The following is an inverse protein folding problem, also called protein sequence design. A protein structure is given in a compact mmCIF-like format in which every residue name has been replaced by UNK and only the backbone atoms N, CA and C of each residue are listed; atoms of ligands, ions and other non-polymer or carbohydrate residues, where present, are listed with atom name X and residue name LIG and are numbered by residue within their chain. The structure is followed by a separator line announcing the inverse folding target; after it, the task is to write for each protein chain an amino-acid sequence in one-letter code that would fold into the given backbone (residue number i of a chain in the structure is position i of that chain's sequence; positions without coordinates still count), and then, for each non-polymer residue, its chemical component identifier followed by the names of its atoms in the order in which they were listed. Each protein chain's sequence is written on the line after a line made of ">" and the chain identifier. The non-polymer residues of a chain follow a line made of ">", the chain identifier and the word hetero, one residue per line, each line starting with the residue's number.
data_IF_421285914574
#
_entry.id   IF_421285914574
#
_cell.length_a   1.000
_cell.length_b   1.000
_cell.length_c   1.000
_cell.angle_alpha   90.00
_cell.angle_beta   90.00
_cell.angle_gamma   90.00
#
_symmetry.space_group_name_H-M   'P 1'
#
loop_
_entity.id
_entity.type
_entity.pdbx_description
1 polymer ?
#
# COMPACT_ATOMS: atom_id res chain seq x y z
N UNK A 1 10.19 -39.22 4.65
CA UNK A 1 9.14 -38.87 4.58
C UNK A 1 9.23 -37.53 5.23
N UNK A 2 8.31 -36.65 4.84
CA UNK A 2 7.70 -35.16 5.71
C UNK A 2 8.90 -34.09 5.84
N UNK A 3 9.39 -33.44 4.68
CA UNK A 3 9.85 -32.06 5.23
C UNK A 3 8.73 -31.42 5.14
N UNK A 4 8.80 -30.73 6.38
CA UNK A 4 7.74 -29.91 6.70
C UNK A 4 7.52 -28.87 5.57
N UNK A 5 6.94 -28.73 4.85
CA UNK A 5 6.67 -27.19 4.03
C UNK A 5 6.18 -25.82 5.50
N UNK A 6 7.10 -24.99 5.90
CA UNK A 6 7.47 -23.76 6.59
C UNK A 6 6.93 -22.70 5.65
N UNK A 7 5.53 -22.46 5.06
CA UNK A 7 4.87 -21.67 4.82
C UNK A 7 5.24 -20.41 5.37
N UNK A 8 6.09 -19.52 5.38
CA UNK A 8 6.31 -18.47 5.70
C UNK A 8 5.09 -17.41 5.46
N UNK A 9 3.96 -17.60 5.75
CA UNK A 9 3.10 -16.59 5.67
C UNK A 9 3.58 -15.78 6.17
N UNK A 10 3.66 -14.00 5.19
CA UNK A 10 3.57 -12.72 5.67
C UNK A 10 2.20 -12.27 6.49
N UNK A 11 2.69 -12.00 7.81
CA UNK A 11 0.76 -12.06 8.49
C UNK A 11 -0.11 -10.70 7.75
N UNK A 12 -0.95 -11.05 7.71
CA UNK A 12 -1.84 -10.25 6.90
C UNK A 12 -1.39 -8.90 7.33
N UNK A 13 -1.25 -7.80 6.75
CA UNK A 13 -1.56 -6.39 6.97
C UNK A 13 -2.91 -5.96 8.02
N UNK A 14 -2.36 -5.21 9.37
CA UNK A 14 -3.54 -4.81 10.07
C UNK A 14 -4.58 -3.69 9.14
N UNK A 15 -5.42 -3.56 9.85
CA UNK A 15 -6.76 -2.76 9.16
C UNK A 15 -6.19 -1.25 8.93
N UNK A 16 -5.32 -0.67 10.46
CA UNK A 16 -4.57 0.99 10.20
C UNK A 16 -3.75 0.68 9.39
N UNK A 17 -2.48 -0.31 9.09
CA UNK A 17 -1.87 -0.30 8.17
C UNK A 17 -1.76 -0.45 6.48
N UNK A 18 -3.14 -1.22 6.41
CA UNK A 18 -3.51 -1.24 4.99
C UNK A 18 -4.15 -0.16 4.72
N UNK A 19 -5.32 0.65 5.66
CA UNK A 19 -6.01 1.65 5.49
C UNK A 19 -4.75 2.80 5.42
N UNK A 20 -3.75 3.10 5.94
CA UNK A 20 -3.13 4.45 5.89
C UNK A 20 -1.97 4.18 4.47
N UNK A 21 -1.65 2.64 3.81
CA UNK A 21 -0.83 2.70 3.03
C UNK A 21 -1.62 2.85 1.44
N UNK A 22 -3.11 2.86 2.24
CA UNK A 22 -4.17 3.14 1.03
C UNK A 22 -4.26 4.51 0.83
N UNK A 23 -4.26 5.00 1.85
CA UNK A 23 -4.28 6.68 1.68
C UNK A 23 -2.79 7.39 1.16
N UNK A 24 -1.61 6.56 1.31
CA UNK A 24 -0.72 6.82 0.76
C UNK A 24 -0.48 6.82 -1.14
N UNK A 25 -0.78 6.06 -1.59
CA UNK A 25 -1.15 5.12 -2.66
C UNK A 25 -2.10 5.85 -3.68
N UNK A 26 -3.11 6.67 -2.60
CA UNK A 26 -4.00 7.38 -3.64
C UNK A 26 -3.59 8.98 -3.27
N UNK A 27 -2.83 9.49 -2.44
CA UNK A 27 -1.97 10.66 -2.40
C UNK A 27 -0.87 10.74 -3.62
N UNK A 28 -0.44 9.90 -3.83
CA UNK A 28 0.61 9.69 -5.15
C UNK A 28 -0.14 9.59 -6.69
N UNK A 29 -1.30 8.97 -6.00
CA UNK A 29 -2.11 8.70 -7.65
C UNK A 29 -2.70 10.53 -8.11
N UNK A 30 -3.24 11.07 -6.63
CA UNK A 30 -2.98 12.33 -6.92
C UNK A 30 -2.37 13.58 -7.33
N UNK A 31 -1.73 13.30 -6.87
CA UNK A 31 0.19 14.00 -6.98
C UNK A 31 0.49 13.47 -8.70
N UNK A 32 0.64 12.45 -8.58
CA UNK A 32 0.84 11.99 -10.76
C UNK A 32 0.30 12.75 -11.41
N UNK A 33 -1.56 12.73 -11.17
CA UNK A 33 -2.57 13.09 -12.16
C UNK A 33 -2.28 14.93 -11.97
N UNK A 34 -1.99 15.62 -10.75
CA UNK A 34 -1.67 16.97 -10.97
C UNK A 34 -0.33 17.21 -11.49
N UNK A 35 0.52 16.85 -11.40
CA UNK A 35 1.93 16.97 -11.85
C UNK A 35 2.06 16.24 -13.35
N UNK A 36 1.66 15.11 -13.67
CA UNK A 36 2.02 14.70 -15.17
C UNK A 36 0.92 14.28 -15.82
N UNK A 37 -0.66 14.76 -15.83
CA UNK A 37 -1.42 14.40 -16.05
C UNK A 37 -2.13 13.39 -16.14
N UNK A 38 -1.51 12.15 -15.90
CA UNK A 38 -1.89 10.73 -16.21
C UNK A 38 -1.00 9.88 -14.74
N UNK A 39 -1.25 8.77 -14.18
CA UNK A 39 -1.33 7.78 -12.92
C UNK A 39 -0.46 6.49 -14.31
N UNK A 40 0.75 6.17 -13.72
CA UNK A 40 1.60 5.23 -14.21
C UNK A 40 0.72 3.76 -13.97
N UNK A 41 0.57 2.97 -14.89
CA UNK A 41 -0.47 1.86 -14.96
C UNK A 41 -0.08 0.77 -14.03
N UNK A 42 1.15 0.49 -13.25
CA UNK A 42 1.65 -0.25 -11.75
C UNK A 42 0.98 0.43 -10.77
N UNK A 43 0.80 1.76 -10.78
CA UNK A 43 0.27 2.21 -9.31
C UNK A 43 -0.67 1.48 -9.09
N UNK A 44 -2.12 1.23 -9.96
CA UNK A 44 -3.33 0.70 -10.16
C UNK A 44 -3.45 -0.16 -9.16
N UNK A 45 -2.48 -1.46 -10.05
CA UNK A 45 -2.40 -2.51 -9.24
C UNK A 45 -2.31 -2.69 -7.55
N UNK A 46 -0.88 -1.54 -6.71
CA UNK A 46 -0.77 -0.98 -6.14
C UNK A 46 -1.95 -0.83 -5.16
N UNK A 47 -2.50 0.00 -5.55
CA UNK A 47 -3.87 0.58 -4.92
C UNK A 47 -4.48 -0.54 -4.63
N UNK A 48 -5.37 -1.19 -5.57
CA UNK A 48 -6.17 -2.04 -5.60
C UNK A 48 -5.47 -3.34 -4.68
N UNK A 49 -4.56 -4.11 -4.48
CA UNK A 49 -3.61 -3.93 -3.41
C UNK A 49 -4.30 -3.97 -1.76
N UNK A 50 -4.04 -2.54 -1.40
CA UNK A 50 -4.29 -2.17 -0.84
C UNK A 50 -5.56 -1.67 -0.26
N UNK A 51 -6.40 -2.11 -1.16
CA UNK A 51 -7.96 -1.95 -0.71
C UNK A 51 -8.46 -3.44 -0.28
N UNK A 52 -7.63 -4.64 -1.04
CA UNK A 52 -7.92 -5.60 -0.53
C UNK A 52 -7.79 -6.27 0.26
N UNK A 53 -6.49 -5.63 1.03
CA UNK A 53 -5.93 -5.61 2.09
C UNK A 53 -6.59 -5.25 3.46
N UNK A 54 -7.09 -3.80 3.03
CA UNK A 54 -8.15 -3.17 3.96
C UNK A 54 -9.64 -4.11 4.11
N UNK A 55 -9.94 -4.13 3.09
CA UNK A 55 -11.58 -5.17 3.81
C UNK A 55 -11.24 -6.10 3.77
N UNK A 56 -10.24 -7.25 3.77
CA UNK A 56 -9.86 -8.53 4.00
C UNK A 56 -9.55 -8.10 5.85
N UNK A 57 -9.09 -7.10 5.86
CA UNK A 57 -8.85 -6.47 7.63
C UNK A 57 -9.94 -6.11 8.29
N UNK A 58 -11.31 -6.38 7.56
CA UNK A 58 -12.71 -5.89 8.34
C UNK A 58 -13.08 -4.21 7.65
N UNK A 59 -12.76 -3.81 6.95
CA UNK A 59 -13.31 -2.44 6.64
C UNK A 59 -13.94 -2.68 5.74
N UNK A 60 -15.43 -1.59 6.00
CA UNK A 60 -16.08 -1.34 5.08
C UNK A 60 -15.77 -1.00 3.52
N UNK A 61 -16.62 -1.85 2.76
CA UNK A 61 -16.32 -1.61 1.37
C UNK A 61 -16.61 -0.17 0.85
N UNK A 62 -17.73 0.53 1.59
CA UNK A 62 -17.74 2.14 1.13
C UNK A 62 -17.29 3.08 2.35
N UNK A 63 -16.21 3.56 2.73
CA UNK A 63 -15.20 3.72 3.96
C UNK A 63 -14.67 5.32 3.47
N UNK A 64 -15.17 6.33 2.44
CA UNK A 64 -14.57 7.23 1.64
C UNK A 64 -14.42 8.42 2.91
N UNK A 65 -15.09 8.45 4.28
CA UNK A 65 -14.85 9.44 4.59
C UNK A 65 -13.61 9.25 5.49
N UNK A 66 -13.02 7.77 6.31
CA UNK A 66 -12.22 7.42 6.95
C UNK A 66 -10.86 7.43 5.96
N UNK A 67 -11.40 6.98 4.52
CA UNK A 67 -9.77 7.39 3.79
C UNK A 67 -9.20 8.77 3.85
N UNK A 68 -10.54 9.78 3.53
CA UNK A 68 -10.53 11.28 3.58
C UNK A 68 -9.33 11.68 4.74
N UNK A 69 -10.28 11.37 6.02
CA UNK A 69 -9.28 11.40 7.30
C UNK A 69 -8.15 11.48 7.37
N UNK A 70 -7.59 10.07 6.50
CA UNK A 70 -5.99 9.29 6.61
C UNK A 70 -5.61 10.23 5.48
N UNK A 71 -5.99 10.59 4.56
CA UNK A 71 -5.39 11.37 3.75
C UNK A 71 -4.90 12.64 4.22
N UNK A 72 -5.66 13.50 5.07
CA UNK A 72 -5.72 14.94 5.89
C UNK A 72 -4.42 14.64 6.56
N UNK A 73 -4.82 13.00 7.40
CA UNK A 73 -3.59 13.61 8.53
C UNK A 73 -2.34 12.77 8.24
N UNK A 74 -2.18 12.20 6.64
CA UNK A 74 -1.00 12.15 5.89
C UNK A 74 -0.38 13.52 5.58
N UNK A 75 -1.45 14.36 4.92
CA UNK A 75 -1.15 15.51 4.51
C UNK A 75 -0.27 16.64 5.18
N UNK A 76 -0.54 16.29 7.04
CA UNK A 76 -0.26 17.08 7.86
C UNK A 76 0.84 16.91 8.26
N UNK A 77 1.41 15.40 8.32
CA UNK A 77 2.86 14.41 8.48
C UNK A 77 3.26 15.51 7.11
N UNK A 78 3.26 15.59 5.57
CA UNK A 78 4.27 15.84 4.88
C UNK A 78 4.43 17.23 4.79
N UNK A 79 3.95 18.18 5.78
CA UNK A 79 4.08 19.27 5.86
C UNK A 79 5.03 19.83 7.57
N UNK A 80 4.71 18.85 8.09
CA UNK A 80 5.63 18.16 9.49
C UNK A 80 6.62 17.78 9.45
N UNK A 81 6.78 16.55 8.87
CA UNK A 81 7.91 15.79 8.37
C UNK A 81 8.47 15.13 6.95
N UNK A 82 8.38 15.77 6.10
CA UNK A 82 8.22 15.07 4.43
C UNK A 82 9.08 14.24 4.55
N UNK A 83 10.16 13.76 5.43
CA UNK A 83 10.80 12.54 4.97
C UNK A 83 10.59 11.72 5.72
N UNK A 84 9.82 11.61 6.76
CA UNK A 84 9.24 9.83 7.63
C UNK A 84 7.28 10.00 6.30
N UNK A 85 6.73 11.03 5.50
CA UNK A 85 5.97 11.01 4.84
C UNK A 85 6.65 9.99 3.65
N UNK A 86 7.70 10.87 3.19
CA UNK A 86 8.16 9.84 1.95
C UNK A 86 8.95 8.57 2.41
N UNK A 87 9.10 8.06 3.03
CA UNK A 87 9.69 6.61 3.57
C UNK A 87 8.53 6.13 3.74
N UNK A 88 7.35 6.13 4.61
CA UNK A 88 6.38 5.85 4.53
C UNK A 88 5.76 5.33 3.49
N UNK A 89 5.30 6.45 2.69
CA UNK A 89 5.28 6.28 1.50
C UNK A 89 5.96 5.11 0.06
N UNK A 90 7.18 4.89 0.21
CA UNK A 90 7.87 4.08 -0.36
C UNK A 90 7.91 2.66 0.01
N UNK A 91 7.58 2.41 1.21
CA UNK A 91 7.42 1.64 2.87
C UNK A 91 6.45 0.31 2.04
N UNK A 92 5.04 1.76 1.64
CA UNK A 92 3.82 1.35 1.05
C UNK A 92 3.66 0.53 -0.18
N UNK A 93 4.62 1.06 -1.14
CA UNK A 93 4.62 0.78 -2.69
C UNK A 93 5.38 -0.51 -2.57
N UNK A 94 6.47 -0.20 -1.96
CA UNK A 94 7.54 -1.82 -1.34
C UNK A 94 6.80 -2.91 -0.90
N UNK A 95 6.51 -2.75 0.17
CA UNK A 95 5.59 -3.66 0.75
C UNK A 95 4.70 -4.48 -0.41
N UNK A 96 3.80 -3.55 -0.84
CA UNK A 96 2.50 -4.71 -1.79
C UNK A 96 3.64 -5.10 -3.09
N UNK A 97 4.60 -4.72 -3.83
CA UNK A 97 5.14 -5.09 -4.93
C UNK A 97 5.85 -6.32 -4.50
N UNK A 98 6.52 -6.46 -3.29
CA UNK A 98 7.43 -7.58 -2.64
C UNK A 98 6.11 -8.83 -2.35
N UNK A 99 4.98 -8.16 -1.97
CA UNK A 99 3.77 -9.03 -1.88
C UNK A 99 3.39 -9.54 -3.55
N UNK A 100 3.92 -9.10 -4.56
CA UNK A 100 3.07 -9.62 -5.70
C UNK A 100 2.42 -8.84 -6.00
N UNK A 101 1.58 -7.51 -5.77
CA UNK A 101 0.56 -6.95 -5.91
C UNK A 101 0.81 -6.44 -7.57
N UNK A 102 2.22 -6.16 -7.92
CA UNK A 102 2.69 -5.76 -9.26
C UNK A 102 2.62 -6.81 -10.48
N UNK A 103 2.40 -7.45 -11.56
CA UNK A 103 2.37 -8.89 -12.05
C UNK A 103 4.21 -8.58 -12.49
N UNK A 104 5.02 -9.95 -11.78
CA UNK A 104 6.24 -9.99 -12.37
C UNK A 104 7.04 -9.14 -12.08
N UNK A 105 6.90 -8.28 -11.02
CA UNK A 105 7.84 -7.32 -10.46
C UNK A 105 7.89 -8.27 -8.68
N UNK A 106 7.57 -9.03 -8.20
CA UNK A 106 7.83 -9.68 -6.82
C UNK A 106 9.17 -10.09 -6.73
N UNK A 107 9.38 -9.84 -5.61
CA UNK A 107 10.73 -10.11 -5.30
C UNK A 107 10.87 -11.34 -5.01
N UNK A 108 10.98 -12.84 -5.34
CA UNK A 108 11.71 -13.61 -5.36
C UNK A 108 12.80 -13.34 -3.82
N UNK A 109 12.98 -14.20 -3.33
CA UNK A 109 13.59 -13.85 -2.03
C UNK A 109 14.79 -15.06 -2.34
N UNK A 110 15.99 -14.84 -2.21
CA UNK A 110 16.72 -16.08 -2.50
C UNK A 110 17.11 -17.39 -1.63
N UNK A 111 16.22 -18.24 -2.43
CA UNK A 111 15.94 -19.22 -1.29
C UNK A 111 14.18 -19.70 -1.84
N UNK A 112 13.73 -19.30 -2.68
CA UNK A 112 12.85 -19.93 -2.90
C UNK A 112 12.94 -21.03 -4.32
#
# INVERSE_FOLDING_TARGET
>A
MLSLLLVLAVDPPTLDRARTCQAHVELLMEDAMREVGQVAGPTWFIRDWWNEQAEAAGAPGDDSVALAARKEALNRLRLADPEAFQTGRGGCVDTAIDAGAVPGMARVRPGD
#
